data_IF_076672723332
#
_entry.id   IF_076672723332
#
_cell.length_a   1.000
_cell.length_b   1.000
_cell.length_c   1.000
_cell.angle_alpha   90.00
_cell.angle_beta   90.00
_cell.angle_gamma   90.00
#
_symmetry.space_group_name_H-M   'P 1'
#
loop_
_entity.id
_entity.type
_entity.pdbx_description
1 polymer ?
#
# COMPACT_ATOMS: atom_id res chain seq x y z
N UNK A 1 2.79 -18.01 8.88
CA UNK A 1 1.70 -18.62 8.58
C UNK A 1 1.22 -17.53 9.39
N UNK A 2 1.96 -16.48 10.41
CA UNK A 2 1.58 -15.65 11.23
C UNK A 2 1.24 -14.10 10.49
N UNK A 3 2.50 -14.08 9.62
CA UNK A 3 2.12 -12.46 9.09
C UNK A 3 1.01 -11.94 8.02
N UNK A 4 0.24 -12.83 7.43
CA UNK A 4 -0.65 -12.63 6.94
C UNK A 4 -1.53 -12.27 7.44
N UNK A 5 -2.24 -13.13 8.74
CA UNK A 5 -3.06 -12.76 9.84
C UNK A 5 -2.79 -11.46 10.69
N UNK A 6 -2.04 -11.54 10.85
CA UNK A 6 -1.72 -9.75 11.69
C UNK A 6 -1.85 -8.56 10.46
N UNK A 7 -1.38 -8.88 9.26
CA UNK A 7 -1.27 -7.42 8.15
C UNK A 7 -3.04 -7.61 7.69
N UNK A 8 -4.12 -8.64 8.23
CA UNK A 8 -5.28 -8.34 7.71
C UNK A 8 -5.96 -7.57 9.13
N UNK A 9 -5.54 -7.74 10.32
CA UNK A 9 -5.93 -7.65 11.62
C UNK A 9 -5.49 -5.73 11.43
N UNK A 10 -4.51 -5.48 11.35
CA UNK A 10 -3.68 -4.42 11.12
C UNK A 10 -4.35 -3.48 10.00
N UNK A 11 -4.45 -3.73 8.59
CA UNK A 11 -5.42 -3.53 7.81
C UNK A 11 -7.01 -3.23 8.10
N UNK A 12 -7.32 -3.95 8.66
CA UNK A 12 -9.15 -3.66 8.84
C UNK A 12 -8.99 -2.77 9.83
N UNK A 13 -8.44 -2.91 11.30
CA UNK A 13 -8.16 -1.34 12.09
C UNK A 13 -7.86 -0.34 11.37
N UNK A 14 -6.57 -0.25 10.66
CA UNK A 14 -6.40 1.39 9.86
C UNK A 14 -7.97 1.48 8.81
N UNK A 15 -8.25 0.82 8.38
CA UNK A 15 -9.33 1.25 7.50
C UNK A 15 -10.61 1.88 8.37
N UNK A 16 -10.60 1.26 9.52
CA UNK A 16 -11.63 1.75 10.70
C UNK A 16 -11.68 2.96 10.79
N UNK A 17 -10.31 3.80 11.48
CA UNK A 17 -9.64 4.39 12.53
C UNK A 17 -9.40 5.75 11.59
N UNK A 18 -9.05 5.53 10.21
CA UNK A 18 -8.89 6.12 9.10
C UNK A 18 -10.07 7.28 8.83
N UNK A 19 -11.38 6.68 9.48
CA UNK A 19 -12.42 7.77 9.24
C UNK A 19 -12.57 8.85 9.91
N UNK A 20 -12.22 8.45 10.93
CA UNK A 20 -11.80 9.66 12.05
C UNK A 20 -11.02 10.24 12.44
N UNK A 21 -9.67 9.76 12.11
CA UNK A 21 -8.15 10.04 12.77
C UNK A 21 -7.65 9.92 11.85
N UNK A 22 -6.11 11.26 10.92
CA UNK A 22 -5.14 10.99 10.47
C UNK A 22 -4.26 10.05 10.36
N UNK A 23 -4.12 8.91 10.09
CA UNK A 23 -2.99 8.08 10.17
C UNK A 23 -2.28 8.14 9.10
N UNK A 24 -0.83 7.88 9.24
CA UNK A 24 0.52 8.02 8.96
C UNK A 24 1.14 7.27 8.77
N UNK A 25 1.05 6.08 7.74
CA UNK A 25 1.96 4.09 7.93
C UNK A 25 3.04 4.44 7.23
N UNK A 26 4.47 4.06 7.79
CA UNK A 26 5.77 4.58 7.20
C UNK A 26 5.95 2.62 7.56
N UNK A 27 6.00 1.75 5.88
CA UNK A 27 6.72 0.25 6.08
C UNK A 27 6.98 0.07 4.92
N UNK A 28 7.56 -1.24 4.66
CA UNK A 28 8.02 -2.20 3.77
C UNK A 28 6.90 -3.32 3.22
N UNK A 29 5.81 -3.17 3.85
CA UNK A 29 4.90 -4.55 3.66
C UNK A 29 3.85 -3.88 2.54
N UNK A 30 3.95 -4.17 1.14
CA UNK A 30 2.52 -3.99 0.02
C UNK A 30 1.53 -4.21 0.09
N UNK A 31 1.52 -5.01 1.49
CA UNK A 31 0.09 -5.81 1.64
C UNK A 31 -0.39 -4.61 2.21
N UNK A 32 0.40 -3.91 3.19
CA UNK A 32 -0.12 -2.62 3.96
C UNK A 32 -0.98 -1.38 3.12
N UNK A 33 0.56 -1.02 2.56
CA UNK A 33 -0.01 -0.31 1.32
C UNK A 33 -1.46 0.17 0.56
N UNK A 34 -1.29 -1.46 -0.05
CA UNK A 34 -2.29 -1.67 -1.20
C UNK A 34 -3.68 -2.40 -0.19
N UNK A 35 -3.90 -2.77 0.61
CA UNK A 35 -5.08 -3.08 1.41
C UNK A 35 -5.79 -2.09 2.10
N UNK A 36 -4.79 -1.30 2.79
CA UNK A 36 -5.64 -0.49 3.74
C UNK A 36 -6.02 1.39 3.06
N UNK A 37 -6.81 1.08 1.51
CA UNK A 37 -7.04 2.03 0.63
C UNK A 37 -6.30 3.34 0.66
N UNK A 38 -5.19 3.28 0.55
CA UNK A 38 -4.29 4.39 0.88
C UNK A 38 -4.82 5.51 0.11
N UNK A 39 -5.11 6.49 0.60
CA UNK A 39 -5.58 7.76 -0.46
C UNK A 39 -3.78 8.77 -0.62
N UNK A 40 -2.77 8.26 -0.36
CA UNK A 40 -1.80 9.47 0.15
C UNK A 40 -0.49 7.90 -0.47
N UNK A 41 -0.11 7.78 -1.03
CA UNK A 41 1.33 7.65 -1.05
C UNK A 41 2.55 7.78 -1.28
N UNK A 42 3.03 8.15 -0.59
CA UNK A 42 5.02 8.57 -0.48
C UNK A 42 6.29 7.46 -0.90
N UNK A 43 6.35 7.73 -1.97
CA UNK A 43 7.42 6.85 -2.30
C UNK A 43 8.75 7.24 -1.71
N UNK A 44 9.57 7.16 -1.10
CA UNK A 44 11.12 7.82 -0.93
C UNK A 44 11.55 6.95 -1.44
N UNK A 45 13.21 7.83 -1.79
CA UNK A 45 14.37 7.45 -2.64
C UNK A 45 15.50 7.82 -2.24
N UNK A 46 16.57 7.09 -2.01
CA UNK A 46 17.57 7.65 -1.36
C UNK A 46 18.89 7.81 -3.17
N UNK A 47 18.85 9.98 -2.93
CA UNK A 47 19.70 10.00 -4.25
C UNK A 47 20.25 11.20 -3.68
N UNK A 48 21.44 11.76 -4.38
CA UNK A 48 22.49 12.98 -4.11
C UNK A 48 22.89 12.87 -2.73
N UNK A 49 22.48 11.70 -1.63
CA UNK A 49 22.89 11.56 -0.44
C UNK A 49 22.37 12.19 1.19
N UNK A 50 21.06 12.20 -0.06
CA UNK A 50 19.62 12.78 0.88
C UNK A 50 18.64 11.60 0.82
N UNK A 51 17.85 12.27 1.28
CA UNK A 51 16.49 11.00 1.11
C UNK A 51 15.61 12.58 0.66
N UNK A 52 14.86 11.60 -0.57
CA UNK A 52 13.49 12.56 -0.95
C UNK A 52 12.31 11.82 -1.47
N UNK A 53 11.41 12.42 -1.61
CA UNK A 53 9.88 11.94 -2.40
C UNK A 53 9.89 11.99 -3.76
N UNK A 54 10.20 10.76 -4.13
CA UNK A 54 10.52 10.49 -5.69
C UNK A 54 8.73 10.71 -6.18
N UNK A 55 7.84 9.91 -5.69
CA UNK A 55 6.66 9.71 -6.41
C UNK A 55 5.71 9.88 -5.24
N UNK A 56 4.47 10.77 -4.80
CA UNK A 56 3.84 10.77 -4.28
C UNK A 56 1.90 10.72 -5.32
N UNK A 57 1.25 10.28 -4.54
CA UNK A 57 -0.18 10.06 -5.45
C UNK A 57 -1.36 9.30 -4.45
N UNK A 58 -2.48 9.22 -5.74
CA UNK A 58 -3.29 7.48 -4.99
C UNK A 58 -2.41 6.70 -5.49
N UNK A 59 -3.50 5.55 -4.97
CA UNK A 59 -3.18 4.07 -5.18
C UNK A 59 -3.54 3.82 -6.37
N UNK A 60 -4.47 4.47 -7.12
CA UNK A 60 -5.28 4.64 -8.20
C UNK A 60 -4.41 5.26 -9.41
N UNK A 61 -3.25 6.23 -9.28
CA UNK A 61 -2.79 6.32 -10.05
C UNK A 61 -1.84 5.23 -10.32
N UNK A 62 -0.89 5.33 -11.63
CA UNK A 62 -0.20 3.99 -12.81
C UNK A 62 1.03 4.64 -11.90
N UNK A 63 1.81 5.72 -11.74
CA UNK A 63 2.79 5.95 -11.35
C UNK A 63 3.21 5.52 -10.09
N UNK A 64 2.28 5.18 -9.27
CA UNK A 64 2.30 4.99 -7.65
C UNK A 64 2.22 3.62 -7.64
N UNK A 65 1.37 2.53 -8.40
CA UNK A 65 1.69 1.06 -8.53
C UNK A 65 2.58 0.49 -9.02
N UNK A 66 3.33 1.28 -10.12
CA UNK A 66 4.78 1.15 -10.86
C UNK A 66 5.67 0.96 -9.60
N UNK A 67 5.42 2.25 -8.97
CA UNK A 67 6.50 2.33 -7.93
C UNK A 67 6.33 1.41 -6.81
N UNK A 68 5.23 0.47 -6.39
CA UNK A 68 4.87 -0.32 -5.45
C UNK A 68 5.57 -1.15 -6.00
N UNK A 69 5.31 -1.88 -7.40
CA UNK A 69 5.89 -3.06 -7.64
C UNK A 69 7.70 -2.73 -8.15
N UNK A 70 8.20 -2.27 -7.89
CA UNK A 70 9.28 -1.91 -8.28
C UNK A 70 10.22 -1.78 -7.30
N UNK A 71 9.76 -1.50 -5.73
CA UNK A 71 10.28 -0.63 -4.59
C UNK A 71 9.67 -1.66 -3.55
N UNK A 72 8.75 -2.65 -3.69
CA UNK A 72 8.45 -3.13 -2.69
C UNK A 72 8.16 -4.52 -3.25
N UNK A 73 9.22 -5.30 -2.20
CA UNK A 73 8.99 -7.24 -2.63
C UNK A 73 8.00 -7.39 -2.15
N UNK A 74 7.50 -8.49 -3.73
CA UNK A 74 5.94 -8.78 -3.10
C UNK A 74 4.76 -7.46 -3.75
N UNK A 75 4.55 -6.61 -4.18
CA UNK A 75 4.33 -5.28 -4.27
C UNK A 75 3.02 -5.55 -5.61
N UNK A 76 3.59 -6.21 -6.85
CA UNK A 76 2.76 -6.94 -7.96
C UNK A 76 1.68 -7.77 -7.18
N UNK A 77 2.11 -8.96 -6.53
CA UNK A 77 1.33 -10.16 -5.95
C UNK A 77 0.21 -9.62 -5.29
N UNK A 78 0.72 -8.39 -4.17
CA UNK A 78 -0.37 -7.35 -3.52
C UNK A 78 -1.27 -6.91 -4.42
N UNK A 79 -0.77 -6.15 -5.34
CA UNK A 79 -2.32 -5.72 -6.19
C UNK A 79 -2.79 -6.46 -7.58
N UNK A 80 -2.13 -7.80 -7.50
CA UNK A 80 -2.49 -8.45 -7.99
C UNK A 80 -3.76 -9.51 -7.38
N UNK A 81 -3.93 -9.83 -6.09
CA UNK A 81 -4.06 -10.10 -4.95
C UNK A 81 -5.55 -9.42 -4.40
N UNK A 82 -4.70 -8.36 -4.09
CA UNK A 82 -6.36 -6.83 -4.17
C UNK A 82 -7.24 -7.44 -5.46
N UNK A 83 -6.98 -6.74 -6.83
CA UNK A 83 -7.88 -7.09 -8.59
C UNK A 83 -8.33 -8.11 -8.22
N UNK A 84 -8.12 -9.46 -7.82
CA UNK A 84 -8.59 -10.62 -7.92
C UNK A 84 -9.51 -10.40 -6.64
N UNK A 85 -9.75 -10.31 -5.55
CA UNK A 85 -11.00 -10.11 -4.73
C UNK A 85 -11.87 -9.14 -5.02
N UNK A 86 -11.51 -7.92 -5.54
CA UNK A 86 -12.63 -6.91 -6.11
C UNK A 86 -13.20 -7.42 -6.84
N UNK A 87 -13.06 -8.26 -8.38
CA UNK A 87 -13.35 -8.75 -9.73
C UNK A 87 -14.41 -10.01 -8.76
N UNK A 88 -13.67 -10.59 -8.06
CA UNK A 88 -14.45 -11.80 -7.42
C UNK A 88 -15.66 -11.31 -6.56
N UNK A 89 -16.14 -10.04 -6.14
CA UNK A 89 -17.11 -9.82 -5.00
C UNK A 89 -18.09 -9.13 -6.28
N UNK A 90 -17.33 -8.98 -7.58
CA UNK A 90 -18.36 -8.34 -8.71
C UNK A 90 -19.04 -9.49 -9.18
N UNK A 91 -19.18 -10.64 -9.36
CA UNK A 91 -19.01 -11.72 -9.72
C UNK A 91 -20.69 -11.98 -8.81
#
# INVERSE_FOLDING_TARGET
MDTKNITDFIVKGINEKKQSQQIIVVTHNPNIVVNTNSEQVIHMEFAGGEINASHSGALQDFEIRDAICDVMEGGREALESRYYRITKALE
#
